data_IF_169384825789
#
_entry.id   IF_169384825789
#
_cell.length_a   1.000
_cell.length_b   1.000
_cell.length_c   1.000
_cell.angle_alpha   90.00
_cell.angle_beta   90.00
_cell.angle_gamma   90.00
#
_symmetry.space_group_name_H-M   'P 1'
#
loop_
_entity.id
_entity.type
_entity.pdbx_description
1 polymer ?
#
# COMPACT_ATOMS: atom_id res chain seq x y z
N UNK A 1 -10.13 -2.98 -16.39
CA UNK A 1 -9.03 -1.56 -16.48
C UNK A 1 -8.99 -0.80 -15.65
N UNK A 2 -8.29 -1.22 -14.01
CA UNK A 2 -8.16 -0.39 -13.27
C UNK A 2 -8.33 1.51 -13.58
N UNK A 3 -9.51 1.85 -13.68
CA UNK A 3 -8.84 3.73 -13.75
C UNK A 3 -8.53 4.64 -12.81
N UNK A 4 -7.27 4.54 -12.74
CA UNK A 4 -6.63 5.24 -12.04
C UNK A 4 -6.68 6.83 -12.27
N UNK A 5 -7.16 7.87 -10.99
CA UNK A 5 -7.74 8.66 -11.19
C UNK A 5 -6.24 9.66 -11.01
N UNK A 6 -6.16 10.67 -11.78
CA UNK A 6 -4.78 11.30 -11.97
C UNK A 6 -5.09 12.83 -10.80
N UNK A 7 -3.99 13.04 -9.74
CA UNK A 7 -4.76 13.80 -9.26
C UNK A 7 -3.12 15.13 -9.27
N UNK A 8 -3.20 16.12 -8.83
CA UNK A 8 -2.18 16.98 -9.18
C UNK A 8 -2.36 17.84 -8.25
N UNK A 9 -1.57 18.14 -7.39
CA UNK A 9 -1.67 19.42 -6.28
C UNK A 9 -1.08 20.57 -6.18
N UNK A 10 -1.00 21.38 -6.55
CA UNK A 10 -0.19 22.86 -6.79
C UNK A 10 -0.53 23.92 -5.64
N UNK A 11 0.65 25.26 -5.31
CA UNK A 11 0.26 25.64 -3.97
C UNK A 11 -1.16 26.50 -4.29
N UNK A 12 -1.55 26.87 -5.46
CA UNK A 12 -3.39 27.14 -5.46
C UNK A 12 -4.08 27.26 -6.05
N UNK A 13 -3.74 25.38 -6.45
CA UNK A 13 -5.30 24.99 -7.21
C UNK A 13 -4.70 23.40 -6.81
N UNK A 14 -6.02 22.34 -6.81
CA UNK A 14 -5.90 21.24 -6.93
C UNK A 14 -6.81 20.62 -8.54
N UNK A 15 -6.04 19.75 -8.87
CA UNK A 15 -6.82 19.20 -10.62
C UNK A 15 -6.84 17.54 -10.09
N UNK A 16 -8.38 17.07 -10.76
CA UNK A 16 -8.68 15.83 -11.01
C UNK A 16 -9.27 15.84 -12.56
N UNK A 17 -8.27 14.71 -12.72
CA UNK A 17 -8.45 14.11 -14.21
C UNK A 17 -9.15 12.51 -13.56
N UNK A 18 -10.05 12.38 -14.94
CA UNK A 18 -10.83 10.83 -14.98
C UNK A 18 -11.64 10.81 -13.27
N UNK A 19 -12.05 11.31 -13.22
CA UNK A 19 -13.38 11.08 -12.16
C UNK A 19 -14.43 10.51 -12.76
N UNK A 20 -15.33 9.88 -12.24
CA UNK A 20 -16.29 8.86 -12.62
C UNK A 20 -17.55 9.65 -12.96
N UNK A 21 -17.80 10.95 -11.77
CA UNK A 21 -18.95 11.57 -12.00
C UNK A 21 -18.80 13.18 -10.97
N UNK A 22 -19.36 14.44 -11.39
CA UNK A 22 -19.00 15.79 -10.86
C UNK A 22 -19.07 15.34 -9.62
N UNK A 23 -20.42 14.37 -8.67
CA UNK A 23 -19.80 14.64 -7.77
C UNK A 23 -18.72 13.80 -6.61
N UNK A 24 -18.02 12.48 -7.31
CA UNK A 24 -17.07 12.26 -6.71
C UNK A 24 -15.87 12.90 -6.97
N UNK A 25 -15.94 13.71 -8.09
CA UNK A 25 -14.89 15.00 -8.43
C UNK A 25 -14.76 15.99 -7.09
N UNK A 26 -16.10 16.39 -6.55
CA UNK A 26 -16.42 17.04 -5.57
C UNK A 26 -15.53 15.96 -3.96
N UNK A 27 -16.39 15.23 -3.87
CA UNK A 27 -15.89 14.63 -2.91
C UNK A 27 -14.15 14.35 -2.68
N UNK A 28 -13.43 13.79 -3.90
CA UNK A 28 -12.40 13.71 -3.34
C UNK A 28 -11.63 15.16 -3.62
N UNK A 29 -11.87 16.54 -3.64
CA UNK A 29 -11.35 17.81 -3.88
C UNK A 29 -11.82 17.81 -2.23
N UNK A 30 -12.59 17.57 -1.79
CA UNK A 30 -12.99 18.23 -0.01
C UNK A 30 -11.96 17.04 0.57
N UNK A 31 -12.07 16.27 0.37
CA UNK A 31 -11.03 14.89 1.13
C UNK A 31 -9.42 15.53 0.85
N UNK A 32 -9.15 15.65 -0.09
CA UNK A 32 -7.63 16.64 -0.34
C UNK A 32 -7.75 17.76 0.46
N UNK A 33 -8.88 18.89 0.45
CA UNK A 33 -8.83 20.40 1.48
C UNK A 33 -8.83 20.11 2.41
N UNK A 34 -8.92 18.81 2.93
CA UNK A 34 -9.25 18.49 4.82
C UNK A 34 -7.92 18.00 4.76
N UNK A 35 -7.78 17.03 4.24
CA UNK A 35 -6.16 16.69 4.35
C UNK A 35 -5.05 17.30 4.43
N UNK A 36 -4.74 18.32 3.48
CA UNK A 36 -4.20 19.29 3.56
C UNK A 36 -4.05 20.46 4.83
N UNK A 37 -5.39 20.65 5.36
CA UNK A 37 -5.47 21.70 6.32
C UNK A 37 -5.05 20.92 7.39
N UNK A 38 -5.49 19.81 7.83
CA UNK A 38 -5.54 19.17 8.82
C UNK A 38 -3.92 19.07 8.72
N UNK A 39 -3.18 18.74 7.99
CA UNK A 39 -1.63 18.21 8.03
C UNK A 39 -1.19 19.93 8.52
N UNK A 40 -1.56 20.89 7.72
CA UNK A 40 -1.09 22.22 8.16
C UNK A 40 -1.18 22.91 9.86
N UNK A 41 -2.35 22.54 10.21
CA UNK A 41 -2.40 22.47 11.68
C UNK A 41 -1.66 21.84 12.77
N UNK A 42 -1.53 20.40 12.24
CA UNK A 42 -0.39 19.72 13.04
C UNK A 42 0.98 19.61 12.46
N UNK A 43 0.83 20.95 11.56
CA UNK A 43 2.86 20.73 11.02
C UNK A 43 3.66 20.64 11.74
N UNK A 44 3.67 21.63 12.90
CA UNK A 44 4.93 21.62 14.45
C UNK A 44 5.01 20.07 15.32
N UNK A 45 3.46 19.45 15.12
CA UNK A 45 4.08 18.26 15.74
C UNK A 45 4.19 16.87 14.71
N UNK A 46 4.51 16.91 13.75
CA UNK A 46 4.65 16.11 12.27
C UNK A 46 6.07 16.40 12.01
N UNK A 47 6.57 15.13 11.36
CA UNK A 47 7.92 15.10 10.46
C UNK A 47 7.41 14.84 9.09
N UNK A 48 8.05 15.84 8.44
CA UNK A 48 7.71 15.85 6.94
C UNK A 48 8.82 14.70 6.08
N UNK A 49 8.23 13.04 5.48
CA UNK A 49 9.34 12.73 4.75
C UNK A 49 9.63 13.31 3.03
N UNK A 50 10.66 14.00 3.12
CA UNK A 50 10.95 14.35 2.01
C UNK A 50 11.82 13.08 1.18
N UNK A 51 11.77 12.19 1.45
CA UNK A 51 12.00 10.75 0.39
C UNK A 51 10.90 9.79 -0.25
N UNK A 52 11.13 10.07 -1.70
CA UNK A 52 10.15 9.34 -2.54
C UNK A 52 10.62 8.10 -2.06
N UNK A 53 9.13 7.25 -1.52
CA UNK A 53 9.09 5.78 -1.20
C UNK A 53 8.99 5.32 -2.45
N UNK A 54 9.76 4.76 -3.06
CA UNK A 54 9.81 3.50 -4.26
C UNK A 54 8.96 2.58 -4.13
N UNK A 55 7.67 2.24 -4.77
CA UNK A 55 7.24 1.26 -4.54
C UNK A 55 8.28 0.14 -5.02
N UNK A 56 8.29 -0.57 -3.93
CA UNK A 56 9.37 -1.97 -4.17
C UNK A 56 8.88 -2.49 -4.62
N UNK A 57 9.70 -3.34 -6.00
CA UNK A 57 8.91 -4.58 -7.16
C UNK A 57 8.35 -5.44 -6.89
N UNK A 58 7.61 -6.26 -7.28
CA UNK A 58 7.01 -7.13 -6.61
C UNK A 58 7.60 -8.42 -6.58
N UNK A 59 9.22 -8.81 -7.49
CA UNK A 59 10.03 -9.56 -6.97
C UNK A 59 10.43 -9.56 -5.74
N UNK A 60 10.63 -8.45 -5.39
CA UNK A 60 11.36 -8.21 -4.15
C UNK A 60 10.52 -8.76 -2.76
N UNK A 61 9.41 -8.83 -3.10
CA UNK A 61 8.46 -9.13 -2.13
C UNK A 61 8.47 -10.91 -2.06
N UNK A 62 7.99 -11.14 -3.33
CA UNK A 62 8.46 -12.81 -3.78
C UNK A 62 9.76 -13.81 -3.03
N UNK A 63 11.01 -12.52 -3.49
CA UNK A 63 11.71 -12.91 -2.33
C UNK A 63 12.01 -13.53 -1.16
N UNK A 64 11.22 -12.52 -0.67
CA UNK A 64 10.59 -12.78 1.13
C UNK A 64 9.89 -13.56 1.42
N UNK A 65 8.89 -14.38 0.42
CA UNK A 65 8.22 -15.63 0.62
C UNK A 65 8.77 -16.64 0.65
N UNK A 66 7.85 -17.69 1.22
CA UNK A 66 9.04 -19.34 1.46
C UNK A 66 9.22 -20.56 -0.31
N UNK A 67 8.58 -19.67 -0.98
CA UNK A 67 8.51 -19.89 -2.60
C UNK A 67 7.77 -21.45 -2.33
N UNK A 68 7.05 -21.87 -1.49
CA UNK A 68 6.69 -23.23 -1.57
C UNK A 68 5.26 -23.61 -2.67
N UNK A 69 4.74 -22.22 -2.70
CA UNK A 69 3.46 -22.68 -3.90
C UNK A 69 2.35 -23.49 -3.00
N UNK A 70 2.35 -23.48 -1.42
CA UNK A 70 1.44 -24.01 -1.03
C UNK A 70 -0.27 -23.72 -1.25
N UNK A 71 0.30 -22.84 -1.77
CA UNK A 71 -2.09 -22.66 -1.92
C UNK A 71 -2.96 -22.30 -0.86
N UNK A 72 -2.08 -22.21 0.26
CA UNK A 72 -2.66 -21.98 2.17
C UNK A 72 -3.04 -20.46 2.29
N UNK A 73 -2.71 -19.65 0.76
CA UNK A 73 -3.15 -18.11 1.12
C UNK A 73 -4.07 -18.39 0.21
N UNK A 74 -5.03 -18.79 -0.49
CA UNK A 74 -5.98 -18.74 -1.61
C UNK A 74 -5.24 -18.45 -3.09
N UNK A 75 -4.21 -18.45 -3.26
CA UNK A 75 -3.02 -18.06 -4.29
C UNK A 75 -2.35 -19.30 -4.88
N UNK A 76 -2.44 -19.47 -6.62
CA UNK A 76 -1.81 -20.42 -7.00
C UNK A 76 -0.16 -20.62 -6.92
N UNK A 77 0.46 -19.08 -6.94
CA UNK A 77 1.33 -19.36 -6.54
C UNK A 77 2.03 -18.18 -5.62
N UNK A 78 3.47 -18.56 -4.89
CA UNK A 78 3.72 -17.48 -4.34
C UNK A 78 4.05 -15.97 -4.83
N UNK A 79 4.03 -16.32 -6.54
CA UNK A 79 4.80 -15.19 -7.02
C UNK A 79 3.03 -14.40 -7.37
N UNK A 80 2.03 -15.05 -7.61
CA UNK A 80 0.56 -14.74 -7.93
C UNK A 80 0.03 -13.71 -6.07
N UNK A 81 0.21 -14.43 -5.26
CA UNK A 81 0.59 -13.73 -3.78
C UNK A 81 0.97 -12.19 -3.63
N UNK A 82 2.57 -12.72 -3.93
CA UNK A 82 3.63 -11.29 -3.97
C UNK A 82 2.89 -10.02 -4.72
N UNK A 83 2.06 -10.58 -5.89
CA UNK A 83 1.65 -9.60 -6.70
C UNK A 83 0.51 -8.91 -6.40
N UNK A 84 -0.48 -9.83 -5.77
CA UNK A 84 -1.96 -9.16 -4.71
C UNK A 84 -1.58 -8.37 -3.75
N UNK A 85 -0.16 -9.03 -3.08
CA UNK A 85 0.14 -7.81 -1.83
C UNK A 85 1.36 -6.40 -2.40
N UNK A 86 1.54 -6.57 -3.43
CA UNK A 86 2.05 -5.64 -4.03
C UNK A 86 1.05 -4.47 -4.60
N UNK A 87 -0.44 -5.02 -5.26
CA UNK A 87 -1.49 -4.36 -5.38
C UNK A 87 -2.08 -4.29 -3.84
N UNK A 88 -1.57 -4.03 -2.36
CA UNK A 88 -2.24 -4.21 -2.09
C UNK A 88 -3.98 -4.65 -1.53
N UNK A 89 -4.12 -5.60 -2.03
CA UNK A 89 -5.51 -6.19 -2.55
C UNK A 89 -5.71 -7.38 -1.27
N UNK A 90 -4.41 -8.01 -0.69
CA UNK A 90 -4.36 -8.59 0.25
C UNK A 90 -3.24 -8.71 1.40
N UNK A 91 -3.59 -9.36 2.74
CA UNK A 91 -2.99 -9.22 4.02
C UNK A 91 -1.98 -9.66 4.02
N UNK A 92 -0.56 -9.52 4.25
CA UNK A 92 0.41 -10.62 4.43
C UNK A 92 0.10 -11.20 5.24
N UNK A 93 -0.70 -11.10 6.37
CA UNK A 93 -0.78 -12.49 7.43
C UNK A 93 -1.69 -13.78 6.86
N UNK A 94 -1.98 -13.58 5.45
CA UNK A 94 -2.97 -14.92 4.88
C UNK A 94 -1.72 -15.91 4.56
N UNK A 95 -0.13 -15.00 4.65
CA UNK A 95 0.72 -16.01 4.28
C UNK A 95 1.48 -17.28 5.73
N UNK A 96 0.09 -18.26 6.28
CA UNK A 96 0.50 -19.05 7.26
C UNK A 96 1.59 -19.69 7.33
N UNK A 97 2.88 -20.44 5.88
CA UNK A 97 3.91 -20.44 6.38
C UNK A 97 4.95 -19.67 7.09
N UNK A 98 4.77 -18.25 6.97
CA UNK A 98 5.66 -17.42 7.54
C UNK A 98 4.95 -16.53 8.81
N UNK A 99 4.10 -17.05 9.24
CA UNK A 99 3.67 -16.43 10.32
C UNK A 99 3.31 -17.69 11.62
N UNK A 100 3.08 -18.85 10.53
CA UNK A 100 2.43 -20.02 11.92
C UNK A 100 3.06 -20.86 11.31
N UNK A 101 4.11 -20.93 10.86
CA UNK A 101 4.95 -22.07 10.34
C UNK A 101 6.11 -22.14 10.31
N UNK A 102 6.79 -23.03 9.64
CA UNK A 102 8.39 -22.99 9.47
C UNK A 102 9.01 -22.03 9.37
N UNK A 103 8.22 -20.93 8.33
CA UNK A 103 8.92 -19.86 7.89
C UNK A 103 9.12 -18.81 8.34
N UNK A 104 8.91 -18.76 9.43
CA UNK A 104 8.89 -17.59 10.57
C UNK A 104 10.10 -16.45 10.64
N UNK A 105 11.17 -17.28 10.20
CA UNK A 105 12.38 -16.36 9.91
C UNK A 105 12.00 -15.16 8.82
N UNK A 106 11.36 -15.72 8.02
CA UNK A 106 10.93 -14.58 7.11
C UNK A 106 9.83 -13.54 6.97
N UNK A 107 9.55 -13.80 8.33
CA UNK A 107 8.41 -13.03 8.71
C UNK A 107 9.48 -11.23 8.84
N UNK A 108 9.90 -10.62 9.65
CA UNK A 108 10.54 -9.53 10.13
C UNK A 108 10.51 -8.88 8.29
N UNK A 109 11.29 -9.59 7.31
CA UNK A 109 11.78 -8.98 5.97
C UNK A 109 10.61 -8.78 5.25
N UNK A 110 9.10 -9.77 5.08
CA UNK A 110 8.36 -9.61 4.51
C UNK A 110 7.41 -8.20 5.21
N UNK A 111 7.51 -8.73 6.51
CA UNK A 111 6.54 -7.17 7.48
C UNK A 111 7.90 -5.88 7.04
N UNK A 112 8.65 -5.58 6.69
CA UNK A 112 9.55 -4.61 6.39
C UNK A 112 9.60 -4.25 4.82
N UNK A 113 9.32 -5.01 4.04
CA UNK A 113 8.85 -4.61 2.84
C UNK A 113 7.58 -4.12 2.15
N UNK A 114 7.09 -4.75 3.09
CA UNK A 114 5.16 -4.52 3.16
C UNK A 114 4.89 -3.10 3.68
N UNK A 115 5.33 -3.06 4.90
CA UNK A 115 5.53 -1.72 5.37
C UNK A 115 6.07 -0.38 4.56
N UNK A 116 6.96 -0.58 3.64
CA UNK A 116 7.39 -0.06 2.43
C UNK A 116 6.02 0.46 1.66
N UNK A 117 5.44 -0.37 1.32
CA UNK A 117 4.48 -0.27 0.31
C UNK A 117 3.07 0.89 0.85
N UNK A 118 3.08 0.79 2.27
CA UNK A 118 1.92 1.80 2.33
C UNK A 118 0.68 0.93 3.17
N UNK A 119 1.28 -0.33 3.16
CA UNK A 119 0.09 -1.35 4.35
C UNK A 119 0.45 -0.77 5.05
N UNK A 120 -1.04 -0.55 6.11
CA UNK A 120 -1.39 -0.12 7.51
C UNK A 120 -1.29 -1.26 8.07
N UNK A 121 0.08 -1.96 8.96
CA UNK A 121 -0.30 -3.11 9.27
C UNK A 121 -0.73 -2.93 10.88
N UNK A 122 -1.79 -3.07 11.22
CA UNK A 122 -2.24 -3.46 12.13
C UNK A 122 -1.81 -4.05 12.75
N UNK A 123 -0.80 -4.93 13.73
CA UNK A 123 -0.45 -5.66 14.71
C UNK A 123 -1.64 -5.72 15.66
N UNK A 124 -2.61 -6.64 16.16
CA UNK A 124 -3.39 -6.44 17.11
C UNK A 124 -2.80 -7.18 18.45
#
# INVERSE_FOLDING_TARGET
>A
MEQYRMIAVYPHRITIAKADEIIDAWRVLEMIRRLVNKTWEHRSSIQPLYEMRKKPPALEIFKRLPGTNCGVCGEKTCMAFALRLWHVEVDPFRCKPVFNGEYNHLESALMEICSALGIIIKKS
#
